data_IF_715178313782
#
_entry.id   IF_715178313782
#
_cell.length_a   1.000
_cell.length_b   1.000
_cell.length_c   1.000
_cell.angle_alpha   90.00
_cell.angle_beta   90.00
_cell.angle_gamma   90.00
#
_symmetry.space_group_name_H-M   'P 1'
#
loop_
_entity.id
_entity.type
_entity.pdbx_description
1 polymer ?
#
# COMPACT_ATOMS: atom_id res chain seq x y z
N UNK A 1 4.60 15.87 -22.17
CA UNK A 1 3.34 16.56 -21.98
C UNK A 1 2.79 15.79 -20.44
N UNK A 2 2.26 14.65 -20.55
CA UNK A 2 1.46 14.30 -19.28
C UNK A 2 2.34 14.05 -18.23
N UNK A 3 3.42 14.71 -17.89
CA UNK A 3 4.26 14.43 -16.06
C UNK A 3 4.27 16.05 -15.49
N UNK A 4 4.33 17.29 -16.53
CA UNK A 4 4.18 18.88 -16.13
C UNK A 4 2.95 19.27 -16.36
N UNK A 5 2.14 18.92 -17.67
CA UNK A 5 1.40 20.28 -18.28
C UNK A 5 -0.58 19.80 -18.02
N UNK A 6 -0.53 18.22 -17.60
CA UNK A 6 -1.97 17.77 -17.59
C UNK A 6 -2.11 18.45 -16.21
N UNK A 7 -3.24 18.59 -16.06
CA UNK A 7 -4.14 19.11 -14.68
C UNK A 7 -4.09 17.92 -13.77
N UNK A 8 -4.32 18.78 -12.47
CA UNK A 8 -5.15 17.54 -11.65
C UNK A 8 -6.20 17.24 -11.60
N UNK A 9 -6.52 15.88 -10.98
CA UNK A 9 -7.84 15.50 -10.33
C UNK A 9 -7.71 15.46 -9.10
N UNK A 10 -8.93 15.77 -8.54
CA UNK A 10 -9.33 15.56 -7.02
C UNK A 10 -10.50 15.07 -7.03
N UNK A 11 -10.98 14.00 -5.82
CA UNK A 11 -12.49 13.92 -5.54
C UNK A 11 -12.58 14.62 -4.19
N UNK A 12 -14.02 15.21 -4.40
CA UNK A 12 -14.29 15.84 -3.13
C UNK A 12 -14.94 14.80 -1.56
N UNK A 13 -14.35 15.47 -0.16
CA UNK A 13 -14.07 14.54 0.57
C UNK A 13 -15.49 14.47 1.30
N UNK A 14 -16.44 15.15 0.58
CA UNK A 14 -17.86 15.33 1.46
C UNK A 14 -18.52 14.13 1.14
N UNK A 15 -19.15 13.21 1.57
CA UNK A 15 -19.44 11.71 1.83
C UNK A 15 -20.43 11.83 1.22
N UNK A 16 -21.77 12.40 0.91
CA UNK A 16 -22.92 12.55 0.25
C UNK A 16 -22.58 13.16 -1.48
N UNK A 17 -21.40 13.99 -1.61
CA UNK A 17 -20.80 14.01 -3.08
C UNK A 17 -19.70 13.66 -3.97
N UNK A 18 -18.69 13.14 -3.33
CA UNK A 18 -17.87 12.11 -3.63
C UNK A 18 -17.56 12.71 -5.22
N UNK A 19 -17.91 13.27 -5.82
CA UNK A 19 -17.34 13.91 -7.71
C UNK A 19 -15.90 14.39 -7.43
N UNK A 20 -15.56 13.88 -8.84
CA UNK A 20 -14.01 14.36 -9.42
C UNK A 20 -14.19 15.75 -9.90
N UNK A 21 -12.92 16.57 -9.34
CA UNK A 21 -13.08 17.67 -9.97
C UNK A 21 -11.50 17.99 -10.86
N UNK A 22 -11.24 18.56 -11.77
CA UNK A 22 -10.18 19.49 -12.53
C UNK A 22 -9.69 20.40 -11.71
N UNK A 23 -8.69 20.41 -11.12
CA UNK A 23 -7.87 21.36 -10.78
C UNK A 23 -7.36 22.62 -11.22
N UNK A 24 -7.18 24.15 -11.43
CA UNK A 24 -6.78 24.61 -12.12
C UNK A 24 -5.37 24.27 -12.51
N UNK A 25 -4.73 25.18 -13.54
CA UNK A 25 -3.39 24.58 -14.03
C UNK A 25 -1.99 24.60 -13.26
N UNK A 26 -2.34 25.84 -12.32
CA UNK A 26 -1.82 26.52 -11.02
C UNK A 26 -1.52 25.87 -10.03
N UNK A 27 -2.37 25.04 -9.61
CA UNK A 27 -2.78 24.18 -8.62
C UNK A 27 -2.07 23.03 -8.42
N UNK A 28 -1.22 22.55 -7.47
CA UNK A 28 -0.22 21.18 -7.35
C UNK A 28 -0.64 20.86 -6.44
N UNK A 29 -1.25 19.20 -6.76
CA UNK A 29 -1.88 18.61 -6.35
C UNK A 29 -1.06 17.89 -5.16
N UNK A 30 -1.52 17.85 -3.68
CA UNK A 30 -0.65 17.43 -2.60
C UNK A 30 -1.47 16.54 -2.15
N UNK A 31 -0.55 15.61 -1.12
CA UNK A 31 -1.63 14.71 -0.24
C UNK A 31 -2.33 15.22 1.21
N UNK A 32 -2.14 16.20 1.76
CA UNK A 32 -2.69 17.37 2.34
C UNK A 32 -4.28 18.32 1.60
N UNK A 33 -4.27 18.24 0.47
CA UNK A 33 -4.82 19.19 -0.49
C UNK A 33 -5.69 17.59 -0.72
N UNK A 34 -5.26 16.78 -1.45
CA UNK A 34 -6.33 15.62 -1.92
C UNK A 34 -6.78 14.86 -0.31
N UNK A 35 -6.27 15.06 0.94
CA UNK A 35 -7.27 14.81 2.00
C UNK A 35 -8.52 15.55 2.58
N UNK A 36 -8.15 16.75 2.15
CA UNK A 36 -8.99 17.77 2.64
C UNK A 36 -10.07 18.37 1.82
N UNK A 37 -9.95 18.20 0.18
CA UNK A 37 -10.30 19.01 -0.79
C UNK A 37 -11.72 18.51 -0.64
N UNK A 38 -12.77 19.85 -1.03
CA UNK A 38 -13.92 19.83 -1.28
C UNK A 38 -14.08 20.58 -2.48
N UNK A 39 -15.71 20.40 -3.39
CA UNK A 39 -16.02 21.54 -4.60
C UNK A 39 -15.87 22.53 -4.34
N UNK A 40 -15.34 23.66 -4.84
CA UNK A 40 -15.18 25.05 -4.58
C UNK A 40 -14.11 25.49 -4.31
N UNK A 41 -13.14 24.63 -3.50
CA UNK A 41 -12.27 25.09 -2.29
C UNK A 41 -11.04 25.80 -3.66
N UNK A 42 -10.32 26.94 -3.08
CA UNK A 42 -9.53 27.72 -3.84
C UNK A 42 -8.54 27.37 -2.78
N UNK A 43 -7.19 27.29 -3.12
CA UNK A 43 -5.93 27.52 -2.38
C UNK A 43 -6.02 29.19 -1.66
N UNK A 44 -5.92 29.26 -0.08
CA UNK A 44 -5.38 30.51 -0.28
C UNK A 44 -6.92 31.68 0.99
N UNK A 45 -8.34 31.07 0.61
CA UNK A 45 -9.41 31.34 1.33
C UNK A 45 -10.39 30.85 1.77
N UNK A 46 -10.20 30.85 2.88
CA UNK A 46 -11.19 29.53 3.81
C UNK A 46 -12.50 30.00 3.87
N UNK A 47 -13.24 31.49 3.11
CA UNK A 47 -14.72 31.77 3.00
C UNK A 47 -15.14 30.77 1.61
N UNK A 48 -15.75 30.13 2.02
CA UNK A 48 -16.80 29.07 1.33
C UNK A 48 -18.29 29.74 1.16
N UNK A 49 -18.16 31.28 0.39
CA UNK A 49 -19.45 32.07 0.34
C UNK A 49 -19.66 31.83 -0.80
N UNK A 50 -20.58 31.04 -1.17
CA UNK A 50 -20.51 30.29 -3.01
C UNK A 50 -21.87 29.54 -2.78
N UNK A 51 -22.23 29.54 -4.17
CA UNK A 51 -23.14 28.44 -4.56
C UNK A 51 -22.49 27.31 -4.26
N UNK A 52 -23.82 26.36 -4.28
CA UNK A 52 -23.33 24.61 -3.70
C UNK A 52 -22.57 24.01 -4.58
N UNK A 53 -21.24 24.08 -4.68
CA UNK A 53 -20.05 23.43 -5.63
C UNK A 53 -20.49 22.03 -5.87
N UNK A 54 -21.12 21.01 -4.96
CA UNK A 54 -21.20 19.67 -5.27
C UNK A 54 -22.59 19.58 -5.81
N UNK A 55 -23.29 20.21 -5.86
CA UNK A 55 -24.30 20.69 -7.06
C UNK A 55 -24.26 20.09 -8.29
N UNK A 56 -23.14 21.36 -8.90
CA UNK A 56 -22.68 21.08 -9.98
C UNK A 56 -22.43 19.35 -10.36
N UNK A 57 -22.97 19.21 -12.03
CA UNK A 57 -22.62 18.18 -12.68
C UNK A 57 -20.83 17.94 -12.28
N UNK A 58 -20.54 16.28 -12.53
CA UNK A 58 -19.84 16.40 -12.44
C UNK A 58 -18.87 15.86 -14.18
N UNK A 59 -17.70 16.40 -14.36
CA UNK A 59 -17.07 16.01 -15.85
C UNK A 59 -17.62 14.82 -16.39
N UNK A 60 -18.10 14.76 -17.82
CA UNK A 60 -18.82 13.56 -18.28
C UNK A 60 -17.04 12.52 -18.60
N UNK A 61 -15.77 13.19 -19.21
CA UNK A 61 -14.97 12.30 -18.90
C UNK A 61 -13.94 11.62 -17.88
N UNK A 62 -14.83 11.85 -16.70
CA UNK A 62 -14.58 10.88 -15.65
C UNK A 62 -15.24 9.54 -15.66
N UNK A 63 -16.13 9.73 -15.91
CA UNK A 63 -17.46 8.73 -16.32
C UNK A 63 -16.55 7.27 -17.41
N UNK A 64 -15.95 7.77 -18.48
CA UNK A 64 -15.31 7.19 -19.18
C UNK A 64 -13.61 6.61 -18.94
N UNK A 65 -13.81 7.28 -17.71
CA UNK A 65 -12.73 6.24 -17.35
C UNK A 65 -13.00 4.80 -16.72
N UNK A 66 -14.26 4.54 -16.59
CA UNK A 66 -14.59 3.40 -15.72
C UNK A 66 -14.35 2.50 -16.95
N UNK A 67 -14.66 2.57 -18.20
CA UNK A 67 -14.84 1.27 -19.32
C UNK A 67 -13.44 0.85 -19.58
N UNK A 68 -13.67 -0.38 -19.37
CA UNK A 68 -12.11 -1.63 -19.76
C UNK A 68 -11.20 -1.39 -20.69
N UNK A 69 -11.57 -0.31 -22.00
CA UNK A 69 -10.87 -0.23 -22.91
C UNK A 69 -10.25 1.39 -22.93
N UNK A 70 -10.66 2.25 -21.40
CA UNK A 70 -10.08 3.37 -21.49
C UNK A 70 -8.67 3.17 -21.48
N UNK A 71 -8.17 2.11 -20.14
CA UNK A 71 -6.46 2.23 -19.84
C UNK A 71 -5.71 1.59 -21.18
N UNK A 72 -6.34 0.62 -22.22
CA UNK A 72 -5.72 0.22 -23.15
C UNK A 72 -5.03 1.12 -24.26
N UNK A 73 -6.24 2.53 -24.03
CA UNK A 73 -5.78 3.88 -25.41
C UNK A 73 -4.94 4.50 -24.31
N UNK A 74 -4.46 4.53 -23.10
CA UNK A 74 -4.09 5.54 -22.47
C UNK A 74 -2.09 5.15 -23.40
N UNK A 75 -1.47 6.28 -23.75
CA UNK A 75 -0.38 6.52 -24.78
C UNK A 75 0.99 5.77 -23.66
N UNK A 76 0.95 6.80 -22.54
CA UNK A 76 2.02 6.39 -21.07
C UNK A 76 1.27 6.36 -20.23
N UNK A 77 2.02 5.27 -19.36
CA UNK A 77 1.60 4.54 -18.07
C UNK A 77 1.66 6.15 -17.03
N UNK A 78 0.79 5.79 -15.75
CA UNK A 78 1.14 6.75 -14.84
C UNK A 78 1.70 6.94 -13.81
N UNK A 79 2.85 7.75 -13.59
CA UNK A 79 4.20 8.18 -12.90
C UNK A 79 3.61 8.51 -11.73
N UNK A 80 4.08 8.05 -10.94
CA UNK A 80 3.69 8.79 -9.10
C UNK A 80 4.38 9.63 -8.87
N UNK A 81 4.00 10.42 -8.31
CA UNK A 81 4.80 11.70 -7.98
C UNK A 81 5.33 11.78 -6.26
N UNK A 82 6.06 12.11 -5.51
CA UNK A 82 6.32 12.04 -4.22
C UNK A 82 5.35 10.53 -3.69
N UNK A 83 5.44 9.45 -4.35
CA UNK A 83 5.24 8.04 -3.68
C UNK A 83 5.95 7.54 -2.40
N UNK A 84 5.03 7.61 -1.49
CA UNK A 84 6.11 7.07 -0.12
C UNK A 84 6.79 5.86 -0.39
N UNK A 85 6.69 4.66 -1.45
CA UNK A 85 7.54 3.97 -1.62
C UNK A 85 8.84 4.38 -2.14
N UNK A 86 9.40 5.95 -2.77
CA UNK A 86 10.64 6.25 -3.21
C UNK A 86 11.26 6.67 -2.42
N UNK A 87 11.70 6.92 -0.86
CA UNK A 87 13.13 6.20 -0.30
C UNK A 87 12.80 4.60 0.15
N UNK A 88 12.28 3.57 -0.42
CA UNK A 88 12.87 2.61 -0.17
C UNK A 88 13.34 1.99 -1.66
N UNK A 89 13.37 2.90 -2.41
CA UNK A 89 13.35 2.39 -4.01
C UNK A 89 14.52 3.08 -4.51
N UNK A 90 15.26 3.33 -4.14
CA UNK A 90 16.00 5.17 -3.94
C UNK A 90 17.50 4.06 -5.28
N UNK A 91 17.12 2.81 -5.40
CA UNK A 91 18.17 2.19 -5.93
C UNK A 91 17.44 1.69 -7.35
N UNK A 92 16.18 2.02 -8.00
CA UNK A 92 15.35 1.96 -9.06
C UNK A 92 15.37 2.82 -9.78
N UNK A 93 15.59 3.14 -11.32
CA UNK A 93 15.36 4.39 -12.04
C UNK A 93 13.76 4.12 -11.62
N UNK A 94 13.45 5.55 -11.61
CA UNK A 94 11.56 5.81 -10.70
C UNK A 94 10.05 5.14 -11.93
N UNK A 95 10.88 5.35 -13.06
CA UNK A 95 10.13 5.54 -14.59
C UNK A 95 9.34 3.52 -13.83
N UNK A 96 10.81 2.98 -14.08
CA UNK A 96 10.50 1.24 -13.64
C UNK A 96 10.13 0.20 -12.81
N UNK A 97 9.72 1.77 -11.67
CA UNK A 97 8.88 1.16 -10.16
C UNK A 97 7.42 2.19 -10.26
N UNK A 98 7.26 2.99 -11.30
CA UNK A 98 6.14 3.41 -11.66
C UNK A 98 5.84 4.74 -10.98
N UNK A 99 7.11 5.40 -10.40
CA UNK A 99 7.59 6.75 -9.94
C UNK A 99 7.87 7.62 -11.35
N UNK A 100 7.48 8.69 -11.12
CA UNK A 100 8.09 10.09 -11.82
C UNK A 100 9.61 10.52 -11.57
N UNK A 101 10.11 10.32 -12.82
CA UNK A 101 11.52 10.44 -12.72
C UNK A 101 11.81 12.47 -12.09
N UNK A 102 10.77 13.05 -12.69
CA UNK A 102 11.07 14.68 -12.04
C UNK A 102 10.90 14.50 -10.63
N UNK A 103 10.11 13.70 -9.82
CA UNK A 103 9.27 14.18 -8.62
C UNK A 103 10.43 13.63 -7.74
N UNK A 104 11.68 12.99 -7.64
CA UNK A 104 12.61 12.62 -6.10
C UNK A 104 13.54 13.53 -6.21
N UNK A 105 13.23 13.72 -4.66
CA UNK A 105 14.67 15.04 -4.04
C UNK A 105 15.44 14.02 -3.70
N UNK A 106 16.47 14.20 -4.31
CA UNK A 106 17.93 13.42 -4.00
C UNK A 106 18.31 12.23 -4.98
N UNK A 107 18.89 12.43 -6.06
CA UNK A 107 19.48 11.18 -6.69
C UNK A 107 20.57 11.21 -6.01
N UNK A 108 20.28 9.84 -5.20
CA UNK A 108 21.56 9.05 -4.64
C UNK A 108 22.59 9.10 -5.75
N UNK A 109 23.89 9.77 -5.72
CA UNK A 109 24.86 9.73 -6.54
C UNK A 109 25.06 8.37 -7.26
N UNK A 110 25.00 7.95 -8.20
CA UNK A 110 25.23 6.69 -8.76
C UNK A 110 26.85 6.40 -8.49
N UNK A 111 27.78 7.23 -7.83
CA UNK A 111 29.15 6.94 -7.34
C UNK A 111 29.03 6.00 -6.37
N UNK A 112 28.14 6.45 -5.70
CA UNK A 112 28.17 5.56 -4.03
C UNK A 112 27.42 4.26 -4.56
N UNK A 113 27.49 4.01 -5.70
CA UNK A 113 26.66 2.43 -5.99
C UNK A 113 27.61 1.84 -6.41
N UNK A 114 28.89 2.19 -7.10
CA UNK A 114 30.12 1.43 -7.64
C UNK A 114 30.72 1.58 -6.23
N UNK A 115 30.84 1.27 -5.09
CA UNK A 115 31.33 0.94 -3.55
C UNK A 115 30.98 -0.34 -3.25
N UNK A 116 31.73 -0.92 -3.90
CA UNK A 116 31.96 -2.99 -3.21
C UNK A 116 30.44 -3.65 -3.67
N UNK A 117 30.47 -4.37 -4.81
CA UNK A 117 29.37 -5.08 -5.28
C UNK A 117 28.73 -6.22 -4.37
N UNK A 118 29.55 -6.88 -2.95
CA UNK A 118 29.41 -7.48 -1.81
C UNK A 118 28.69 -6.62 -0.37
N UNK A 119 27.65 -5.38 -0.92
CA UNK A 119 27.52 -5.02 0.11
C UNK A 119 26.38 -3.75 0.05
N UNK A 120 25.18 -4.63 0.24
CA UNK A 120 23.64 -3.84 -0.06
C UNK A 120 23.99 -2.64 0.91
N UNK A 121 23.71 -1.75 0.21
CA UNK A 121 23.59 -0.92 0.62
C UNK A 121 21.82 -0.68 1.08
N UNK A 122 21.56 -0.65 2.05
CA UNK A 122 20.12 -0.50 2.06
C UNK A 122 19.92 0.54 3.05
N UNK A 123 18.60 1.37 2.38
CA UNK A 123 18.31 2.61 2.44
C UNK A 123 17.97 2.33 4.05
N UNK A 124 18.50 3.60 4.98
CA UNK A 124 18.22 3.68 5.82
C UNK A 124 17.10 4.91 6.02
N UNK A 125 15.92 4.32 6.36
CA UNK A 125 14.73 4.96 6.05
C UNK A 125 14.65 5.84 7.63
N UNK A 126 14.50 7.02 8.03
CA UNK A 126 14.57 7.49 9.27
C UNK A 126 13.03 7.33 9.97
N UNK A 127 12.83 6.80 11.07
CA UNK A 127 12.07 6.25 11.66
C UNK A 127 11.26 5.15 11.44
N UNK A 128 11.73 4.52 10.75
CA UNK A 128 11.37 3.20 10.00
C UNK A 128 12.30 1.78 11.10
N UNK A 129 11.37 0.93 11.00
CA UNK A 129 11.84 -0.27 11.81
C UNK A 129 13.02 -1.16 10.87
N UNK A 130 14.15 -1.46 11.53
CA UNK A 130 15.22 -1.40 9.95
C UNK A 130 15.19 -3.13 9.49
N UNK A 131 13.93 -3.98 10.38
CA UNK A 131 13.48 -5.02 9.76
C UNK A 131 12.37 -4.99 8.43
N UNK A 132 11.95 -4.03 8.32
CA UNK A 132 11.19 -3.31 7.42
C UNK A 132 11.51 -3.54 6.05
N UNK A 133 11.99 -4.65 5.27
CA UNK A 133 12.59 -4.89 3.63
C UNK A 133 11.76 -5.29 2.88
N UNK A 134 10.47 -4.56 2.67
CA UNK A 134 9.42 -5.14 1.94
C UNK A 134 9.81 -5.22 0.00
N UNK A 135 11.39 -4.87 -0.26
CA UNK A 135 11.63 -4.76 -1.49
C UNK A 135 12.46 -5.56 -1.43
N UNK A 136 13.15 -5.96 -2.70
CA UNK A 136 14.30 -6.37 -3.10
C UNK A 136 14.81 -5.51 -3.50
N UNK A 137 16.53 -4.95 -3.26
CA UNK A 137 17.39 -4.49 -4.03
C UNK A 137 18.03 -4.97 -4.86
N UNK A 138 18.95 -4.16 -6.40
CA UNK A 138 19.34 -4.77 -7.18
C UNK A 138 20.49 -5.50 -6.66
N UNK A 139 20.66 -7.00 -7.38
CA UNK A 139 21.67 -7.68 -6.88
C UNK A 139 21.53 -7.78 -5.66
N UNK A 140 20.83 -8.27 -4.98
CA UNK A 140 20.68 -8.96 -3.34
C UNK A 140 19.94 -10.47 -4.00
N UNK A 141 20.80 -11.01 -2.93
CA UNK A 141 20.39 -12.12 -2.63
C UNK A 141 18.85 -12.94 -2.34
N UNK A 142 17.76 -13.83 -2.51
CA UNK A 142 16.59 -14.33 -1.91
C UNK A 142 16.48 -13.83 -0.52
N UNK A 143 15.30 -13.24 -0.12
CA UNK A 143 14.85 -12.99 1.34
C UNK A 143 13.70 -13.16 1.59
N UNK A 144 13.48 -13.77 2.36
CA UNK A 144 11.79 -14.10 2.76
C UNK A 144 10.46 -12.87 2.68
N UNK A 145 9.71 -12.68 2.29
CA UNK A 145 8.07 -12.12 2.40
C UNK A 145 8.66 -10.55 1.64
N UNK A 146 9.40 -11.02 0.80
CA UNK A 146 10.06 -9.55 -0.03
C UNK A 146 9.77 -9.75 -1.70
N UNK A 147 9.47 -8.79 -2.45
CA UNK A 147 9.01 -8.27 -3.90
C UNK A 147 9.46 -8.10 -4.33
N UNK A 148 9.87 -8.35 -6.03
CA UNK A 148 10.45 -7.13 -6.60
C UNK A 148 9.25 -5.90 -6.64
N UNK A 149 10.05 -4.68 -6.78
CA UNK A 149 9.23 -3.45 -7.13
C UNK A 149 8.90 -3.16 -8.34
N UNK A 150 9.60 -3.78 -9.27
CA UNK A 150 9.36 -4.18 -11.23
C UNK A 150 8.62 -5.07 -11.56
N UNK A 151 8.63 -6.16 -10.95
CA UNK A 151 7.60 -7.34 -11.81
C UNK A 151 6.94 -7.62 -10.77
N UNK A 152 5.38 -8.12 -11.21
CA UNK A 152 4.39 -9.05 -11.11
C UNK A 152 4.55 -10.42 -10.38
N UNK A 153 4.20 -10.65 -9.03
CA UNK A 153 4.23 -11.96 -8.63
C UNK A 153 3.23 -12.55 -8.91
N UNK A 154 3.66 -14.05 -9.46
CA UNK A 154 2.42 -15.05 -10.14
C UNK A 154 1.23 -15.24 -9.50
N UNK A 155 1.02 -14.80 -8.01
CA UNK A 155 -0.39 -14.42 -8.03
C UNK A 155 -1.02 -13.38 -8.07
N UNK A 156 -0.14 -12.33 -8.40
CA UNK A 156 -0.55 -11.17 -8.86
C UNK A 156 -1.15 -11.00 -9.85
N UNK A 157 0.03 -11.66 -11.34
CA UNK A 157 -0.63 -11.64 -12.27
C UNK A 157 -1.98 -12.64 -12.66
N UNK A 158 -2.03 -13.94 -11.61
CA UNK A 158 -3.29 -14.86 -11.49
C UNK A 158 -4.79 -13.47 -11.58
N UNK A 159 -4.66 -13.12 -10.23
CA UNK A 159 -5.44 -11.86 -9.57
C UNK A 159 -6.07 -10.75 -11.22
N UNK A 160 -4.91 -10.13 -11.16
CA UNK A 160 -5.02 -8.70 -12.62
C UNK A 160 -4.42 -9.33 -13.73
N UNK A 161 -4.92 -10.26 -14.41
CA UNK A 161 -4.18 -10.39 -16.37
C UNK A 161 -3.78 -9.28 -16.80
N UNK A 162 -4.75 -8.32 -16.61
CA UNK A 162 -5.08 -7.42 -17.45
C UNK A 162 -3.91 -6.56 -17.44
N UNK A 163 -3.02 -6.64 -16.29
CA UNK A 163 -1.75 -6.03 -16.28
C UNK A 163 -0.40 -6.74 -16.17
N UNK A 164 -0.67 -7.67 -17.45
CA UNK A 164 0.59 -8.18 -18.00
C UNK A 164 1.13 -8.01 -18.66
N UNK A 165 0.49 -7.36 -19.75
CA UNK A 165 1.44 -6.47 -20.58
C UNK A 165 1.65 -5.04 -20.35
N UNK A 166 1.14 -4.23 -19.23
CA UNK A 166 1.57 -3.27 -18.68
C UNK A 166 1.48 -2.94 -17.70
N UNK A 167 2.26 -3.57 -16.08
CA UNK A 167 2.37 -3.43 -14.98
C UNK A 167 2.18 -2.16 -14.35
N UNK A 168 2.85 -1.30 -15.20
CA UNK A 168 3.07 0.05 -14.29
C UNK A 168 2.59 0.52 -13.45
N UNK A 169 1.20 0.69 -13.92
CA UNK A 169 0.16 1.20 -13.27
C UNK A 169 -0.12 0.29 -11.69
N UNK A 170 -0.35 -0.82 -11.66
CA UNK A 170 -0.65 -2.05 -10.64
C UNK A 170 0.82 -1.79 -9.82
N UNK A 171 2.03 -1.94 -10.32
CA UNK A 171 3.54 -2.05 -9.17
C UNK A 171 3.15 -0.34 -8.67
N UNK A 172 3.24 0.58 -9.21
CA UNK A 172 2.95 2.10 -8.43
C UNK A 172 1.83 1.82 -7.30
N UNK A 173 0.87 1.55 -7.14
CA UNK A 173 -0.07 1.18 -6.37
C UNK A 173 0.14 0.19 -5.26
N UNK A 174 0.89 -1.25 -5.67
CA UNK A 174 1.40 -1.93 -4.74
C UNK A 174 2.03 -1.52 -3.82
N UNK A 175 3.27 -0.67 -4.57
CA UNK A 175 4.60 -0.06 -4.03
C UNK A 175 4.33 0.49 -3.07
N UNK A 176 3.42 1.51 -3.85
CA UNK A 176 3.17 2.63 -2.64
C UNK A 176 2.15 2.27 -1.18
N UNK A 177 1.13 1.12 -1.28
CA UNK A 177 0.55 -0.03 -0.56
C UNK A 177 1.45 -0.54 0.34
N UNK A 178 2.44 -1.16 0.27
CA UNK A 178 3.48 -1.76 1.15
C UNK A 178 3.97 -0.67 1.80
N UNK A 179 4.58 0.40 1.16
CA UNK A 179 5.52 1.24 1.73
C UNK A 179 4.68 2.05 2.54
N UNK A 180 3.19 2.13 2.33
CA UNK A 180 2.32 3.16 3.26
C UNK A 180 2.10 2.12 4.75
N UNK A 181 2.00 0.81 4.30
CA UNK A 181 1.91 0.15 5.39
C UNK A 181 2.56 -0.52 6.48
N UNK A 182 3.99 -0.67 6.31
CA UNK A 182 5.25 -0.33 6.41
C UNK A 182 5.84 0.69 7.63
N UNK A 183 5.02 1.85 6.90
CA UNK A 183 5.54 3.75 7.49
C UNK A 183 4.51 2.98 8.72
N UNK A 184 3.44 2.86 8.65
CA UNK A 184 2.78 2.99 9.85
C UNK A 184 1.41 1.77 10.27
N UNK A 185 2.26 0.58 10.62
CA UNK A 185 1.36 -1.35 10.67
C UNK A 185 0.58 -1.49 11.72
N UNK A 186 0.29 -0.31 12.90
CA UNK A 186 -0.44 -0.27 13.87
C UNK A 186 -1.82 0.38 13.40
N UNK A 187 -2.26 0.27 12.47
CA UNK A 187 -3.39 0.97 12.03
C UNK A 187 -4.17 0.42 10.84
N UNK A 188 -5.53 0.26 10.62
CA UNK A 188 -5.67 -0.40 9.53
C UNK A 188 -5.23 0.75 8.17
N UNK A 189 -4.93 0.07 7.33
CA UNK A 189 -4.43 0.95 5.74
C UNK A 189 -5.69 0.46 5.14
N UNK A 190 -6.60 2.08 4.81
CA UNK A 190 -7.51 1.76 3.66
C UNK A 190 -7.43 1.99 2.21
N UNK A 191 -8.05 2.38 1.72
CA UNK A 191 -8.06 2.87 0.29
C UNK A 191 -8.10 4.26 -0.15
N UNK A 192 -8.67 5.17 1.45
CA UNK A 192 -9.07 6.34 0.77
C UNK A 192 -7.78 7.18 1.55
N UNK A 193 -7.06 6.43 2.39
CA UNK A 193 -5.13 6.86 3.09
C UNK A 193 -4.42 7.00 1.52
N UNK A 194 -4.13 5.66 1.38
CA UNK A 194 -3.50 5.68 0.05
C UNK A 194 -3.61 6.04 -0.81
N UNK A 195 -5.43 6.72 -1.07
CA UNK A 195 -5.16 7.34 -2.50
C UNK A 195 -5.06 8.86 -2.48
N UNK A 196 -5.00 9.45 -0.93
CA UNK A 196 -4.28 10.64 -0.96
C UNK A 196 -2.94 10.92 -1.18
N UNK A 197 -2.04 9.57 -1.34
CA UNK A 197 -0.61 9.63 -1.86
C UNK A 197 -0.60 9.40 -3.52
N UNK A 198 -1.45 9.10 -4.05
CA UNK A 198 -1.62 8.98 -5.12
C UNK A 198 -1.63 10.33 -6.16
N UNK A 199 -0.62 10.70 -6.33
CA UNK A 199 -0.17 12.32 -7.12
C UNK A 199 0.12 11.35 -8.26
N UNK A 200 -0.85 11.55 -9.54
CA UNK A 200 -0.43 11.84 -10.79
C UNK A 200 -1.50 12.90 -11.45
N UNK A 201 -1.03 13.48 -12.50
CA UNK A 201 -1.83 14.67 -13.32
C UNK A 201 -2.54 13.87 -14.10
N UNK A 202 -3.21 14.06 -14.49
CA UNK A 202 -4.67 14.08 -15.44
C UNK A 202 -5.72 12.74 -15.28
N UNK A 203 -6.45 12.44 -16.07
CA UNK A 203 -8.00 11.39 -15.45
C UNK A 203 -7.15 10.22 -15.11
N UNK A 204 -6.09 9.95 -15.32
CA UNK A 204 -5.54 8.35 -15.20
C UNK A 204 -5.49 8.40 -13.61
N UNK A 205 -5.38 9.46 -12.80
CA UNK A 205 -5.26 9.81 -11.34
C UNK A 205 -6.87 9.04 -11.01
N UNK A 206 -7.59 9.02 -11.45
CA UNK A 206 -9.59 8.58 -11.70
C UNK A 206 -9.31 6.74 -11.51
N UNK A 207 -8.61 6.27 -12.59
CA UNK A 207 -8.54 5.20 -12.70
C UNK A 207 -7.54 4.39 -11.82
N UNK A 208 -6.51 5.24 -11.22
CA UNK A 208 -5.48 4.59 -9.95
C UNK A 208 -6.43 4.09 -8.62
N UNK A 209 -7.20 5.74 -8.51
CA UNK A 209 -7.87 5.53 -7.28
C UNK A 209 -9.05 4.66 -7.00
N UNK A 210 -9.73 4.06 -8.48
CA UNK A 210 -10.55 2.82 -8.67
C UNK A 210 -9.74 1.75 -8.87
N UNK A 211 -8.80 1.45 -8.98
CA UNK A 211 -7.80 0.19 -8.63
C UNK A 211 -7.17 0.12 -7.65
N UNK A 212 -7.14 0.95 -6.88
CA UNK A 212 -6.44 1.07 -5.56
C UNK A 212 -7.49 0.24 -4.41
N UNK A 213 -8.82 0.29 -4.48
CA UNK A 213 -9.73 -0.66 -3.43
C UNK A 213 -8.94 -2.22 -3.77
N UNK A 214 -9.24 -2.60 -5.44
CA UNK A 214 -9.13 -4.04 -5.85
C UNK A 214 -7.70 -4.18 -5.91
N UNK A 215 -6.81 -3.71 -5.43
CA UNK A 215 -5.39 -4.14 -5.15
C UNK A 215 -5.05 -4.56 -3.44
N UNK A 216 -5.34 -3.02 -3.05
CA UNK A 216 -5.54 -3.23 -1.30
C UNK A 216 -6.21 -4.04 -0.23
N UNK A 217 -7.43 -4.88 -1.26
CA UNK A 217 -7.85 -5.91 -0.88
C UNK A 217 -7.39 -7.29 -1.28
N UNK A 218 -6.67 -7.36 -1.99
CA UNK A 218 -5.84 -8.27 -2.73
C UNK A 218 -4.75 -8.28 -1.46
N UNK A 219 -4.18 -7.69 -1.40
CA UNK A 219 -2.76 -7.77 -0.66
C UNK A 219 -3.21 -7.99 0.90
N UNK A 220 -4.60 -7.38 1.54
CA UNK A 220 -4.70 -7.69 2.39
C UNK A 220 -5.36 -9.28 2.87
N UNK A 221 -6.02 -9.81 1.81
CA UNK A 221 -6.39 -11.49 2.06
C UNK A 221 -5.49 -11.97 1.09
N UNK A 222 -4.16 -11.74 0.94
CA UNK A 222 -2.90 -12.27 0.93
C UNK A 222 -2.26 -12.48 2.30
N UNK A 223 -2.52 -11.44 3.11
CA UNK A 223 -1.97 -11.30 4.20
C UNK A 223 -0.24 -10.79 4.33
N UNK A 224 -0.21 -9.59 3.00
CA UNK A 224 0.69 -8.95 3.04
C UNK A 224 0.95 -7.25 3.55
N UNK A 225 -0.20 -7.28 4.18
CA UNK A 225 -1.29 -5.82 4.99
C UNK A 225 -2.25 -5.99 5.61
N UNK A 226 -2.20 -5.09 6.16
CA UNK A 226 -3.35 -5.33 7.37
C UNK A 226 -3.61 -6.78 8.29
N UNK A 227 -2.05 -6.81 8.92
CA UNK A 227 -2.08 -8.78 9.05
C UNK A 227 -1.30 -8.00 10.19
N UNK A 228 -0.98 -9.51 11.29
CA UNK A 228 -0.59 -9.70 12.55
C UNK A 228 -1.47 -9.53 13.35
N UNK A 229 -1.24 -8.45 14.87
CA UNK A 229 -1.55 -8.33 15.76
C UNK A 229 -2.59 -7.12 15.60
N UNK A 230 -2.90 -6.77 14.45
CA UNK A 230 -3.88 -5.55 14.37
C UNK A 230 -4.98 -5.63 14.69
N UNK A 231 -5.70 -4.23 15.47
CA UNK A 231 -7.06 -4.12 16.07
C UNK A 231 -7.74 -3.78 14.78
N UNK A 232 -8.67 -4.52 14.64
CA UNK A 232 -10.11 -4.70 13.82
C UNK A 232 -11.26 -4.01 14.28
N UNK A 233 -12.26 -3.20 13.99
CA UNK A 233 -12.93 -2.54 14.60
C UNK A 233 -14.41 -2.67 13.86
N UNK A 234 -14.31 -3.40 12.36
CA UNK A 234 -15.11 -3.33 11.33
C UNK A 234 -14.09 -3.79 10.27
N UNK A 235 -15.00 -5.23 9.88
CA UNK A 235 -14.44 -6.10 9.08
C UNK A 235 -13.91 -5.65 7.60
N UNK A 236 -12.66 -6.04 7.51
CA UNK A 236 -11.68 -5.63 6.33
C UNK A 236 -12.25 -5.79 5.11
N UNK A 237 -12.98 -7.21 4.78
CA UNK A 237 -13.38 -7.83 3.89
C UNK A 237 -14.86 -7.57 4.17
N UNK A 238 -16.34 -8.26 3.18
CA UNK A 238 -17.54 -8.20 3.57
C UNK A 238 -17.69 -10.02 3.60
N UNK A 239 -17.08 -10.78 4.24
CA UNK A 239 -17.32 -11.96 3.88
C UNK A 239 -17.74 -12.58 5.01
N UNK A 240 -19.37 -13.12 5.26
CA UNK A 240 -19.92 -13.85 6.39
C UNK A 240 -20.06 -14.94 6.51
N UNK A 241 -19.33 -15.95 6.30
CA UNK A 241 -18.99 -17.44 6.08
C UNK A 241 -18.56 -18.03 7.49
N UNK A 242 -19.09 -19.10 8.18
CA UNK A 242 -18.68 -19.45 9.31
C UNK A 242 -17.41 -20.71 9.02
N UNK A 243 -16.34 -20.55 9.97
CA UNK A 243 -15.84 -21.73 9.87
C UNK A 243 -15.26 -21.63 11.08
N UNK A 244 -14.94 -23.30 11.14
CA UNK A 244 -14.08 -23.80 12.27
C UNK A 244 -12.66 -24.10 11.99
N UNK A 245 -11.97 -23.84 12.50
CA UNK A 245 -10.52 -23.63 12.85
C UNK A 245 -10.52 -24.69 14.15
N UNK A 246 -9.50 -26.14 13.39
CA UNK A 246 -8.89 -26.78 15.00
C UNK A 246 -7.57 -26.66 15.38
N UNK A 247 -7.16 -26.25 16.56
CA UNK A 247 -6.38 -26.24 17.16
C UNK A 247 -6.19 -24.43 17.12
N UNK A 248 -5.68 -24.16 18.81
CA UNK A 248 -5.29 -22.70 18.91
C UNK A 248 -3.77 -22.30 19.03
N UNK A 249 -2.93 -23.05 18.35
CA UNK A 249 -1.44 -22.73 18.04
C UNK A 249 -1.03 -21.50 16.89
N UNK A 250 0.14 -21.36 17.00
CA UNK A 250 0.33 -19.86 16.71
C UNK A 250 -0.63 -20.13 14.88
N UNK A 251 -0.28 -21.05 14.31
CA UNK A 251 -0.70 -21.49 12.37
C UNK A 251 -2.50 -21.01 12.93
N UNK A 252 -2.93 -21.73 13.85
CA UNK A 252 -4.79 -21.35 14.13
C UNK A 252 -5.25 -20.28 14.84
N UNK A 253 -4.39 -19.73 15.59
CA UNK A 253 -4.50 -18.43 15.87
C UNK A 253 -4.44 -17.71 15.08
N UNK A 254 -3.08 -17.60 14.16
CA UNK A 254 -3.14 -16.42 13.05
C UNK A 254 -4.18 -16.65 11.87
N UNK A 255 -4.51 -17.50 11.50
CA UNK A 255 -5.57 -18.13 10.58
C UNK A 255 -7.36 -17.37 11.29
N UNK A 256 -7.31 -17.35 12.34
CA UNK A 256 -8.65 -17.25 13.18
C UNK A 256 -8.88 -16.09 13.16
N UNK A 257 -7.46 -15.05 13.27
CA UNK A 257 -7.20 -13.46 13.25
C UNK A 257 -7.34 -12.89 12.02
N UNK A 258 -7.07 -13.66 11.04
CA UNK A 258 -7.31 -13.42 9.87
C UNK A 258 -8.61 -12.99 9.33
N UNK A 259 -9.09 -14.60 9.48
CA UNK A 259 -10.29 -14.70 8.62
C UNK A 259 -11.82 -14.21 9.64
N UNK A 260 -11.33 -13.88 11.15
CA UNK A 260 -12.38 -12.65 11.77
C UNK A 260 -12.00 -11.35 11.65
N UNK A 261 -10.89 -10.84 11.30
CA UNK A 261 -10.56 -9.57 10.61
C UNK A 261 -11.41 -9.37 8.99
N UNK A 262 -11.58 -10.24 8.60
CA UNK A 262 -11.86 -10.47 6.82
C UNK A 262 -13.63 -10.31 7.15
N UNK A 263 -14.30 -11.12 8.47
CA UNK A 263 -15.10 -10.64 8.40
C UNK A 263 -16.31 -12.15 9.02
N UNK A 264 -15.44 -13.04 8.54
CA UNK A 264 -16.17 -14.80 8.96
C UNK A 264 -16.49 -14.54 10.30
N UNK A 265 -17.25 -15.99 10.55
CA UNK A 265 -17.86 -16.05 11.67
C UNK A 265 -16.51 -17.73 12.34
N UNK A 266 -15.96 -17.03 12.82
CA UNK A 266 -15.16 -17.79 13.48
C UNK A 266 -15.20 -18.84 14.99
N UNK A 267 -15.17 -20.14 14.44
CA UNK A 267 -15.06 -20.94 15.75
C UNK A 267 -13.91 -21.58 15.52
N UNK A 268 -12.89 -21.57 17.42
CA UNK A 268 -11.91 -22.34 17.19
C UNK A 268 -12.03 -23.18 18.59
N UNK A 269 -11.32 -24.54 17.88
CA UNK A 269 -11.84 -25.87 18.51
C UNK A 269 -9.88 -26.06 19.28
N UNK A 270 -9.19 -26.26 20.69
CA UNK A 270 -8.39 -26.88 20.81
C UNK A 270 -8.68 -28.06 21.87
N UNK A 271 -7.60 -28.80 21.57
CA UNK A 271 -7.66 -30.06 22.00
C UNK A 271 -7.47 -29.87 23.60
N UNK A 272 -6.14 -28.97 24.03
CA UNK A 272 -5.52 -28.84 25.40
C UNK A 272 -6.72 -27.79 25.83
N UNK A 273 -6.62 -27.68 27.27
CA UNK A 273 -7.06 -26.92 28.28
C UNK A 273 -6.15 -25.45 28.19
N UNK A 274 -5.83 -25.54 27.12
CA UNK A 274 -4.67 -23.51 26.88
C UNK A 274 -4.57 -23.61 25.50
N UNK A 275 -4.40 -22.17 24.83
CA UNK A 275 -3.42 -22.09 23.82
C UNK A 275 -2.65 -21.84 23.50
N UNK A 276 -1.77 -21.64 22.46
CA UNK A 276 -0.36 -21.35 21.86
C UNK A 276 0.19 -22.69 21.77
N UNK A 277 -0.55 -23.78 21.97
CA UNK A 277 0.36 -24.67 21.16
C UNK A 277 1.91 -24.75 21.60
N UNK A 278 2.78 -25.25 20.73
CA UNK A 278 4.16 -24.94 21.49
C UNK A 278 4.71 -23.67 21.57
N UNK A 279 3.70 -22.82 21.62
CA UNK A 279 4.48 -21.71 22.31
C UNK A 279 3.89 -21.62 24.17
N UNK A 280 4.65 -22.00 24.86
CA UNK A 280 3.80 -22.00 26.38
C UNK A 280 5.22 -21.65 27.23
N UNK A 281 4.67 -20.45 28.16
CA UNK A 281 5.65 -19.74 28.98
C UNK A 281 5.12 -19.56 30.48
N UNK A 282 6.31 -20.08 31.33
CA UNK A 282 6.13 -19.85 32.50
C UNK A 282 6.56 -18.82 33.36
N UNK A 283 5.64 -18.22 34.23
CA UNK A 283 6.13 -16.80 34.64
C UNK A 283 5.96 -17.03 36.04
N UNK A 284 5.70 -18.17 36.65
CA UNK A 284 5.74 -18.53 38.34
C UNK A 284 6.89 -18.08 39.07
N UNK A 285 7.97 -17.78 38.30
CA UNK A 285 9.42 -17.73 39.00
C UNK A 285 9.80 -15.95 38.81
N UNK A 286 8.80 -14.73 38.37
CA UNK A 286 9.37 -13.73 38.31
C UNK A 286 9.88 -13.24 37.13
N UNK A 287 10.06 -14.32 36.21
CA UNK A 287 10.81 -14.12 35.34
C UNK A 287 9.95 -14.78 34.08
N UNK A 288 10.16 -14.37 32.80
CA UNK A 288 9.31 -15.62 31.86
C UNK A 288 10.41 -16.72 31.33
N UNK A 289 10.18 -18.03 31.68
CA UNK A 289 10.73 -19.07 31.61
C UNK A 289 9.97 -20.23 30.35
N UNK A 290 10.44 -19.81 29.23
CA UNK A 290 9.72 -20.62 28.08
C UNK A 290 10.13 -21.62 27.84
N UNK A 291 8.78 -22.91 27.74
CA UNK A 291 9.01 -24.38 28.14
C UNK A 291 8.78 -24.62 26.33
N UNK A 292 9.01 -24.21 25.31
CA UNK A 292 8.93 -24.27 24.04
C UNK A 292 9.27 -23.36 23.19
N UNK A 293 8.50 -22.44 21.95
CA UNK A 293 9.33 -21.58 21.26
C UNK A 293 9.28 -20.41 21.53
N UNK A 294 10.85 -19.96 21.86
CA UNK A 294 11.18 -17.83 22.17
C UNK A 294 12.02 -17.83 21.08
N UNK A 295 13.31 -18.64 20.53
CA UNK A 295 13.79 -17.77 19.39
C UNK A 295 13.08 -17.76 18.20
N UNK A 296 13.43 -16.37 17.62
CA UNK A 296 13.14 -16.19 16.07
C UNK A 296 14.22 -16.41 15.71
N UNK A 297 14.32 -17.25 14.28
CA UNK A 297 15.34 -17.89 13.62
C UNK A 297 15.35 -16.18 12.74
N UNK A 298 16.19 -15.26 12.77
CA UNK A 298 16.70 -14.27 11.80
C UNK A 298 15.61 -13.33 11.44
N UNK A 299 15.62 -12.41 12.29
CA UNK A 299 15.17 -10.88 12.21
C UNK A 299 15.48 -10.07 10.96
N UNK A 300 16.60 -10.59 10.14
CA UNK A 300 17.29 -9.57 9.46
C UNK A 300 18.75 -9.42 9.59
N UNK A 301 19.56 -10.09 10.32
CA UNK A 301 20.84 -9.89 10.14
C UNK A 301 21.05 -10.79 9.28
N UNK A 302 22.30 -9.39 8.32
CA UNK A 302 23.49 -9.64 7.46
C UNK A 302 24.45 -9.59 8.45
N UNK A 303 25.04 -11.18 8.80
CA UNK A 303 25.93 -11.68 9.50
C UNK A 303 27.10 -11.14 8.54
N UNK A 304 27.71 -9.85 8.52
CA UNK A 304 28.60 -10.08 8.39
C UNK A 304 30.15 -10.93 8.47
N UNK A 305 30.45 -12.01 7.76
CA UNK A 305 31.90 -12.83 8.12
C UNK A 305 32.84 -11.80 8.64
#
# INVERSE_FOLDING_TARGET
MADQLLPFWVQCTKPDCRKWRQLTKDIQLTASLAATYRCGMKLGNVKSEGPDHCSQPEDSRVSEVTDSWWHSMLILPPLLKESPASPFLAAYYPDCVGMSPSGSPGSVSLAELRADPCRAVQPQIPGLCPYFQPFYQPNECGKALCVRPDMMELDELYEFPEFSRDPTMYLALRNLILASWHRKCTEVLTAQRCAQHIVVRGLVRVRCVQELDRVLRFMTRKGLINTGVLAVERPLLSERKAVVVVGAGASGLAAARQLHNFGFQVVVLEARDRIGGWVWDDASLGLTVVRGAQLSTDASTTRSP
#
